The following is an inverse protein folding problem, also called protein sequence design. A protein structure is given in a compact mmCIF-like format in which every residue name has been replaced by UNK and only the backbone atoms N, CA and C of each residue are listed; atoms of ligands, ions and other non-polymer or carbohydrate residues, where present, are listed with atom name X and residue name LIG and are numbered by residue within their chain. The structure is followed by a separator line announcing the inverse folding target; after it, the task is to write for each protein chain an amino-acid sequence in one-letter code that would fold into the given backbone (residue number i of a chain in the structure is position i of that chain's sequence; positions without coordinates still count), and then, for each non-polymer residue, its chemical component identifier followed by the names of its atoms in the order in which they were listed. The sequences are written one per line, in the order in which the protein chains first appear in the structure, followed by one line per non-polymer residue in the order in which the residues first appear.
data_IF_347411357327
#
_entry.id   IF_347411357327
#
_cell.length_a   1.000
_cell.length_b   1.000
_cell.length_c   1.000
_cell.angle_alpha   90.00
_cell.angle_beta   90.00
_cell.angle_gamma   90.00
#
_symmetry.space_group_name_H-M   'P 1'
#
loop_
_entity.id
_entity.type
_entity.pdbx_description
1 polymer ?
#
# COMPACT_ATOMS: atom_id res chain seq x y z
N UNK A 1 17.36 5.15 4.61
CA UNK A 1 18.30 5.82 3.62
C UNK A 1 17.91 4.49 2.06
N UNK A 2 18.02 3.37 2.58
CA UNK A 2 17.64 2.58 1.65
C UNK A 2 16.10 2.62 1.03
N UNK A 3 15.36 2.45 2.37
CA UNK A 3 13.90 1.68 2.15
C UNK A 3 13.09 3.69 1.13
N UNK A 4 13.40 4.18 1.51
CA UNK A 4 13.52 5.62 0.73
C UNK A 4 13.52 5.72 -0.68
N UNK A 5 14.76 4.92 -0.94
CA UNK A 5 14.86 5.03 -2.52
C UNK A 5 14.19 4.08 -3.09
N UNK A 6 13.97 3.03 -2.90
CA UNK A 6 13.33 2.01 -3.16
C UNK A 6 11.73 2.85 -3.31
N UNK A 7 11.01 3.21 -2.63
CA UNK A 7 9.95 3.51 -2.05
C UNK A 7 9.95 4.97 -3.49
N UNK A 8 10.91 5.73 -3.40
CA UNK A 8 10.91 6.70 -4.67
C UNK A 8 11.05 6.22 -6.18
N UNK A 9 11.86 5.06 -6.23
CA UNK A 9 11.81 5.00 -7.77
C UNK A 9 10.41 4.02 -8.00
N UNK A 10 10.28 3.00 -6.91
CA UNK A 10 8.38 2.30 -7.04
C UNK A 10 7.72 3.65 -7.25
N UNK A 11 7.38 4.76 -7.08
CA UNK A 11 6.71 5.64 -7.43
C UNK A 11 6.78 6.12 -8.60
N UNK A 12 8.03 6.35 -9.20
CA UNK A 12 8.38 6.76 -10.53
C UNK A 12 7.94 5.93 -11.33
N UNK A 13 8.07 4.10 -10.98
CA UNK A 13 7.74 3.35 -12.14
C UNK A 13 6.05 3.32 -11.87
N UNK A 14 5.34 3.14 -10.45
CA UNK A 14 3.74 3.47 -10.77
C UNK A 14 3.94 4.55 -12.23
N UNK A 15 3.97 5.81 -11.36
CA UNK A 15 3.76 6.54 -12.24
C UNK A 15 3.79 6.46 -13.40
N UNK A 16 4.91 6.47 -14.16
CA UNK A 16 5.25 6.05 -15.28
C UNK A 16 4.31 4.97 -16.37
N UNK A 17 4.04 3.82 -15.56
CA UNK A 17 3.52 3.26 -16.34
C UNK A 17 1.52 3.47 -16.48
N UNK A 18 1.45 4.19 -15.37
CA UNK A 18 -0.31 4.69 -15.16
C UNK A 18 -0.10 5.66 -16.23
N UNK A 19 0.73 6.53 -16.77
CA UNK A 19 0.68 7.66 -17.37
C UNK A 19 1.05 6.32 -19.08
N UNK A 20 1.39 5.55 -18.89
CA UNK A 20 1.38 4.69 -20.67
C UNK A 20 -0.11 3.94 -20.45
N UNK A 21 -0.78 3.48 -19.52
CA UNK A 21 -1.98 2.80 -19.53
C UNK A 21 -2.98 3.94 -19.62
N UNK A 22 -2.89 5.44 -19.30
CA UNK A 22 -3.73 6.10 -19.33
C UNK A 22 -3.89 6.01 -20.62
N UNK A 23 -2.63 6.76 -21.60
CA UNK A 23 -2.42 6.94 -23.33
C UNK A 23 -2.96 5.84 -23.98
N UNK A 24 -2.47 4.33 -24.03
CA UNK A 24 -2.87 3.56 -24.41
C UNK A 24 -4.77 3.28 -24.36
N UNK A 25 -5.40 3.31 -22.64
CA UNK A 25 -6.87 3.99 -22.68
C UNK A 25 -7.64 5.15 -23.36
N UNK A 26 -6.85 6.00 -23.58
CA UNK A 26 -7.49 7.32 -24.88
C UNK A 26 -7.41 7.00 -25.91
N UNK A 27 -6.27 6.20 -26.37
CA UNK A 27 -6.23 5.76 -27.96
C UNK A 27 -7.41 4.66 -28.32
N UNK A 28 -7.54 4.05 -27.46
CA UNK A 28 -8.50 2.55 -27.04
C UNK A 28 -9.95 3.20 -27.52
N UNK A 29 -10.27 4.24 -26.52
CA UNK A 29 -11.52 4.74 -26.34
C UNK A 29 -11.88 5.86 -27.71
N UNK A 30 -10.70 6.55 -27.98
CA UNK A 30 -10.77 7.41 -29.24
C UNK A 30 -10.86 6.89 -30.42
N UNK A 31 -10.05 5.52 -31.04
CA UNK A 31 -10.38 4.34 -31.99
C UNK A 31 -11.49 4.23 -32.56
N UNK A 32 -12.40 4.01 -31.86
CA UNK A 32 -13.78 3.35 -32.84
C UNK A 32 -14.60 4.91 -33.59
N UNK A 33 -14.10 6.27 -32.78
CA UNK A 33 -14.60 7.59 -32.88
C UNK A 33 -14.20 7.91 -34.13
N UNK A 34 -14.71 7.55 -35.44
CA UNK A 34 -14.36 8.17 -36.98
C UNK A 34 -14.51 9.61 -37.11
N UNK A 35 -15.87 9.99 -36.65
CA UNK A 35 -16.39 11.26 -36.93
C UNK A 35 -15.41 12.23 -36.78
N UNK A 36 -14.24 11.97 -35.84
CA UNK A 36 -13.41 12.93 -35.14
C UNK A 36 -12.10 13.49 -36.21
N UNK A 37 -12.34 14.91 -35.73
CA UNK A 37 -10.87 15.23 -36.46
C UNK A 37 -9.43 14.99 -35.59
N UNK A 38 -8.66 15.00 -36.22
CA UNK A 38 -7.30 14.33 -35.29
C UNK A 38 -7.06 15.44 -34.37
N UNK A 39 -7.29 16.97 -34.41
CA UNK A 39 -7.48 18.17 -33.22
C UNK A 39 -8.41 17.66 -32.17
N UNK A 40 -9.85 17.09 -32.95
CA UNK A 40 -10.46 16.77 -31.76
C UNK A 40 -10.10 15.30 -31.04
N UNK A 41 -9.76 14.71 -32.01
CA UNK A 41 -8.75 13.14 -30.91
C UNK A 41 -7.81 13.34 -29.86
N UNK A 42 -7.16 14.12 -30.59
CA UNK A 42 -5.86 15.02 -29.45
C UNK A 42 -6.54 15.73 -28.22
N UNK A 43 -6.99 16.69 -28.45
CA UNK A 43 -7.55 17.14 -27.29
C UNK A 43 -8.35 15.99 -26.41
N UNK A 44 -9.24 15.66 -26.91
CA UNK A 44 -10.47 14.37 -25.74
C UNK A 44 -9.32 13.53 -25.44
N UNK A 45 -8.06 12.72 -26.03
CA UNK A 45 -7.32 11.83 -25.62
C UNK A 45 -6.66 12.62 -24.30
N UNK A 46 -6.08 14.16 -24.47
CA UNK A 46 -5.60 14.26 -23.31
C UNK A 46 -6.23 14.94 -22.04
N UNK A 47 -7.37 15.34 -22.31
CA UNK A 47 -8.66 15.07 -21.38
C UNK A 47 -8.62 13.97 -20.56
N UNK A 48 -8.94 12.51 -21.42
CA UNK A 48 -8.98 10.96 -21.33
C UNK A 48 -7.72 11.39 -20.07
N UNK A 49 -6.20 11.16 -20.35
CA UNK A 49 -5.42 11.17 -19.82
C UNK A 49 -5.71 11.53 -18.18
N UNK A 50 -5.81 13.08 -18.58
CA UNK A 50 -5.66 14.10 -17.56
C UNK A 50 -6.97 13.02 -16.41
N UNK A 51 -7.75 12.69 -16.63
CA UNK A 51 -9.36 11.96 -15.79
C UNK A 51 -8.33 11.12 -15.21
N UNK A 52 -7.85 10.27 -16.31
CA UNK A 52 -7.40 8.60 -15.77
C UNK A 52 -6.64 8.96 -14.66
N UNK A 53 -5.56 9.87 -14.85
CA UNK A 53 -4.68 9.90 -13.83
C UNK A 53 -4.99 10.27 -12.85
N UNK A 54 -5.64 11.38 -12.60
CA UNK A 54 -6.86 11.85 -11.39
C UNK A 54 -7.55 10.66 -10.63
N UNK A 55 -8.01 9.82 -11.50
CA UNK A 55 -8.81 8.92 -10.36
C UNK A 55 -7.71 7.63 -10.24
N UNK A 56 -6.79 6.98 -10.83
CA UNK A 56 -5.93 6.47 -10.45
C UNK A 56 -4.85 6.92 -9.01
N UNK A 57 -4.90 8.50 -9.27
CA UNK A 57 -4.18 9.10 -7.90
C UNK A 57 -5.30 9.20 -6.86
N UNK A 58 -6.93 9.31 -6.95
CA UNK A 58 -7.31 9.05 -6.13
C UNK A 58 -7.69 7.19 -5.43
N UNK A 59 -7.58 6.66 -6.20
CA UNK A 59 -7.67 5.32 -5.86
C UNK A 59 -6.60 4.54 -4.90
N UNK A 60 -4.81 5.28 -5.40
CA UNK A 60 -4.24 4.52 -4.88
C UNK A 60 -3.65 5.29 -3.28
N UNK A 61 -4.52 6.91 -3.25
CA UNK A 61 -4.70 7.33 -1.63
C UNK A 61 -5.55 6.51 -1.06
N UNK A 62 -6.97 6.11 -0.94
CA UNK A 62 -7.66 5.41 -0.80
C UNK A 62 -7.21 4.00 -0.60
N UNK A 63 -6.48 3.36 -1.17
CA UNK A 63 -5.75 2.25 -0.76
C UNK A 63 -4.70 1.86 0.01
N UNK A 64 -4.01 3.35 0.14
CA UNK A 64 -3.00 3.73 1.28
C UNK A 64 -3.41 3.93 2.19
N UNK A 65 -4.35 4.76 2.62
CA UNK A 65 -5.04 5.13 3.62
C UNK A 65 -5.86 3.97 4.05
N UNK A 66 -6.16 2.81 3.88
CA UNK A 66 -7.11 1.66 4.05
C UNK A 66 -5.56 0.52 4.44
N UNK A 67 -4.74 0.67 4.08
CA UNK A 67 -3.42 -0.30 4.10
C UNK A 67 -2.67 0.11 5.49
N UNK A 68 -3.19 1.41 5.48
CA UNK A 68 -2.53 2.15 7.04
C UNK A 68 -3.12 1.72 8.36
N UNK A 69 -4.47 1.94 7.98
CA UNK A 69 -5.37 1.33 8.80
C UNK A 69 -5.45 0.03 9.26
N UNK A 70 -5.13 -0.78 8.00
CA UNK A 70 -5.33 -1.96 8.21
C UNK A 70 -4.24 -2.76 9.42
N UNK A 71 -2.83 -1.89 9.04
CA UNK A 71 -1.61 -2.30 9.71
C UNK A 71 -1.37 -1.76 11.28
N UNK A 72 -2.54 -0.77 11.77
CA UNK A 72 -2.81 -0.02 12.64
C UNK A 72 -3.10 -0.94 13.52
N UNK A 73 -4.28 -1.78 12.99
CA UNK A 73 -5.30 -2.92 13.79
C UNK A 73 -3.78 -4.25 13.73
N UNK A 74 -3.64 -4.60 12.86
CA UNK A 74 -2.66 -5.70 13.19
C UNK A 74 -1.29 -5.65 13.89
N UNK A 75 -1.04 -4.22 13.89
CA UNK A 75 -0.09 -4.04 15.21
C UNK A 75 -0.48 -4.08 16.41
N UNK A 76 -1.52 -3.35 16.66
CA UNK A 76 -2.33 -3.80 17.70
C UNK A 76 -2.44 -4.78 18.57
N UNK A 77 -3.14 -5.98 17.56
CA UNK A 77 -3.42 -7.20 17.69
C UNK A 77 -1.80 -7.75 18.38
N UNK A 78 -1.43 -7.75 17.44
CA UNK A 78 0.34 -8.30 17.91
C UNK A 78 1.00 -7.40 18.98
N UNK A 79 1.26 -6.44 18.97
CA UNK A 79 1.77 -5.97 20.20
C UNK A 79 0.98 -6.52 21.83
N UNK A 80 -0.74 -6.44 21.81
CA UNK A 80 -1.48 -7.52 22.51
C UNK A 80 -0.74 -8.82 22.88
N UNK A 81 -0.87 -9.41 21.78
CA UNK A 81 -0.47 -10.62 21.98
C UNK A 81 1.20 -11.27 22.59
N UNK A 82 1.98 -10.71 21.95
CA UNK A 82 3.68 -10.21 22.64
C UNK A 82 3.60 -10.05 23.55
N UNK A 83 2.95 -8.69 24.19
CA UNK A 83 2.73 -8.67 26.00
C UNK A 83 2.41 -9.71 26.49
N UNK A 84 1.25 -10.31 26.04
CA UNK A 84 0.50 -11.60 26.70
C UNK A 84 1.71 -12.80 26.90
N UNK A 85 2.31 -13.14 25.67
CA UNK A 85 3.19 -14.15 25.75
C UNK A 85 4.30 -14.04 26.67
N UNK A 86 4.55 -12.73 26.85
CA UNK A 86 6.24 -11.80 27.19
C UNK A 86 5.38 -12.17 28.96
N UNK A 87 4.74 -11.53 29.30
CA UNK A 87 3.72 -12.22 30.67
C UNK A 87 4.13 -13.50 30.83
N UNK A 88 3.72 -14.65 30.26
CA UNK A 88 3.63 -15.59 30.36
C UNK A 88 5.23 -16.10 30.57
N UNK A 89 5.84 -16.31 29.84
CA UNK A 89 7.39 -16.24 29.90
C UNK A 89 7.75 -15.86 31.18
N UNK A 90 7.25 -14.41 31.78
CA UNK A 90 8.05 -14.34 32.73
C UNK A 90 7.50 -14.87 34.08
N UNK A 91 6.13 -14.96 34.01
CA UNK A 91 5.76 -15.77 35.45
C UNK A 91 5.96 -17.01 35.67
N UNK A 92 6.13 -18.02 34.19
CA UNK A 92 6.43 -19.24 34.15
C UNK A 92 7.86 -19.34 34.87
N UNK A 93 8.69 -18.61 34.33
CA UNK A 93 10.05 -18.22 34.30
C UNK A 93 10.26 -18.17 36.20
N UNK A 94 9.52 -17.00 36.63
CA UNK A 94 9.56 -16.91 37.98
C UNK A 94 9.48 -18.41 39.06
N UNK A 95 7.91 -18.77 38.42
CA UNK A 95 7.88 -20.30 38.79
C UNK A 95 9.17 -21.51 39.24
N UNK A 96 9.50 -21.37 37.93
CA UNK A 96 10.57 -22.69 37.70
C UNK A 96 11.61 -22.06 38.37
N UNK A 97 11.72 -20.88 38.93
CA UNK A 97 13.08 -20.69 39.38
C UNK A 97 12.86 -20.47 41.09
N UNK A 98 11.42 -20.04 41.52
CA UNK A 98 11.18 -20.62 42.79
C UNK A 98 10.76 -22.33 43.05
N UNK A 99 10.83 -22.82 42.27
CA UNK A 99 10.22 -24.38 42.40
C UNK A 99 11.62 -25.26 42.56
N UNK A 100 12.51 -24.41 41.62
CA UNK A 100 14.12 -24.95 41.85
C UNK A 100 15.13 -24.84 43.02
N UNK A 101 14.61 -23.10 43.38
CA UNK A 101 14.91 -22.87 44.92
C UNK A 101 14.87 -23.74 46.08
N UNK A 102 13.18 -23.95 46.18
CA UNK A 102 12.67 -24.57 47.10
C UNK A 102 12.94 -26.15 47.41
N UNK A 103 13.51 -27.04 46.06
CA UNK A 103 13.97 -28.36 46.02
C UNK A 103 15.49 -28.26 46.07
N UNK A 104 16.11 -27.14 46.44
CA UNK A 104 17.26 -27.13 46.47
C UNK A 104 17.80 -26.99 48.24
N UNK A 105 16.28 -26.33 48.68
CA UNK A 105 16.57 -26.04 50.01
C UNK A 105 15.92 -27.20 51.03
#
# INVERSE_FOLDING_TARGET
MRDTFLNDIEGHLLLTATRQEGRTAAERFTAPLHWLTDTQRADLEGRFEAEYLALARASWQRTAVRAGSLRDEYEARYRALRRRLLAGVLLGGVLAVGALTLCLA
#
